data_IF_474749584491
#
_entry.id   IF_474749584491
#
_cell.length_a   1.000
_cell.length_b   1.000
_cell.length_c   1.000
_cell.angle_alpha   90.00
_cell.angle_beta   90.00
_cell.angle_gamma   90.00
#
_symmetry.space_group_name_H-M   'P 1'
#
loop_
_entity.id
_entity.type
_entity.pdbx_description
1 polymer ?
#
# COMPACT_ATOMS: atom_id res chain seq x y z
N UNK A 1 -26.48 -21.33 -6.14
CA UNK A 1 -26.10 -19.63 -6.03
C UNK A 1 -24.58 -19.44 -6.02
N UNK A 2 -23.94 -18.55 -7.69
CA UNK A 2 -22.93 -18.57 -7.72
C UNK A 2 -21.99 -16.59 -7.19
N UNK A 3 -21.97 -17.03 -5.54
CA UNK A 3 -20.99 -15.91 -5.20
C UNK A 3 -20.23 -16.24 -4.24
N UNK A 4 -18.86 -17.01 -5.03
CA UNK A 4 -17.43 -17.03 -4.52
C UNK A 4 -17.09 -15.71 -3.85
N UNK A 5 -16.99 -15.26 -2.76
CA UNK A 5 -16.56 -14.09 -2.58
C UNK A 5 -16.26 -14.05 -0.52
N UNK A 6 -15.14 -14.99 -0.25
CA UNK A 6 -14.69 -14.94 0.62
C UNK A 6 -13.77 -14.13 0.66
N UNK A 7 -12.86 -13.55 1.79
CA UNK A 7 -13.45 -12.50 2.57
C UNK A 7 -12.78 -11.11 3.28
N UNK A 8 -13.50 -10.52 3.82
CA UNK A 8 -12.69 -9.72 4.49
C UNK A 8 -12.01 -8.29 4.07
N UNK A 9 -12.29 -7.36 3.28
CA UNK A 9 -12.08 -6.49 3.27
C UNK A 9 -13.07 -4.91 3.10
N UNK A 10 -13.12 -3.63 3.28
CA UNK A 10 -14.15 -3.31 3.48
C UNK A 10 -14.51 -3.07 1.81
N UNK A 11 -15.26 -3.25 1.75
CA UNK A 11 -16.12 -3.25 -0.11
C UNK A 11 -15.37 -2.26 -0.58
N UNK A 12 -14.54 -2.80 -1.65
CA UNK A 12 -13.60 -1.98 -2.11
C UNK A 12 -11.94 -1.78 -1.81
N UNK A 13 -11.61 -2.29 -0.57
CA UNK A 13 -10.00 -2.09 -0.70
C UNK A 13 -8.93 -3.78 -0.14
N UNK A 14 -7.87 -3.72 -0.84
CA UNK A 14 -7.23 -5.15 -0.44
C UNK A 14 -6.17 -5.08 0.32
N UNK A 15 -5.73 -5.59 1.27
CA UNK A 15 -4.36 -5.97 1.49
C UNK A 15 -3.04 -6.27 0.53
N UNK A 16 -2.57 -5.36 0.50
CA UNK A 16 -1.31 -5.33 -0.59
C UNK A 16 0.20 -6.07 0.34
N UNK A 17 0.82 -6.87 -0.12
CA UNK A 17 2.57 -6.85 0.62
C UNK A 17 2.93 -5.78 -0.43
N UNK A 18 3.86 -4.95 0.03
CA UNK A 18 4.46 -4.23 -0.65
C UNK A 18 6.46 -4.27 -0.36
N UNK A 19 7.64 -3.81 -1.72
CA UNK A 19 8.86 -3.73 -0.86
C UNK A 19 8.67 -2.12 -1.02
N UNK A 20 9.12 -1.50 -0.13
CA UNK A 20 9.52 -0.25 0.58
C UNK A 20 11.01 0.18 -0.59
N UNK A 21 11.42 1.26 -0.68
CA UNK A 21 12.84 1.18 -1.49
C UNK A 21 13.73 0.91 -0.35
N UNK A 22 13.59 0.95 1.11
CA UNK A 22 14.87 0.21 2.00
C UNK A 22 14.61 -1.13 1.76
N UNK A 23 14.19 -1.79 1.03
CA UNK A 23 14.62 -3.53 0.76
C UNK A 23 13.29 -4.18 2.52
N UNK A 24 12.70 -2.92 3.44
CA UNK A 24 12.14 -3.27 3.98
C UNK A 24 10.53 -3.75 3.40
N UNK A 25 9.66 -4.72 3.87
CA UNK A 25 8.63 -5.09 3.34
C UNK A 25 7.57 -4.75 4.46
N UNK A 26 6.32 -4.39 3.37
CA UNK A 26 5.26 -4.09 4.30
C UNK A 26 3.52 -4.41 3.79
N UNK A 27 2.70 -4.07 4.73
CA UNK A 27 1.26 -4.32 3.97
C UNK A 27 0.61 -2.89 3.87
N UNK A 28 0.40 -2.51 2.31
CA UNK A 28 -0.76 -1.20 2.65
C UNK A 28 -2.27 -1.50 2.28
N UNK A 29 -2.88 -0.52 2.82
CA UNK A 29 -4.47 -1.29 1.83
C UNK A 29 -4.66 -0.21 0.77
N UNK A 30 -4.44 -1.12 -0.29
CA UNK A 30 -5.11 -0.51 -1.50
C UNK A 30 -6.77 -0.78 -2.12
N UNK A 31 -6.92 0.02 -3.21
CA UNK A 31 -8.14 -0.25 -3.77
C UNK A 31 -7.85 -1.84 -4.56
N UNK A 32 -9.29 -2.26 -4.51
CA UNK A 32 -9.47 -3.74 -4.87
C UNK A 32 -9.45 -3.57 -6.46
N UNK A 33 -8.42 -4.42 -7.29
CA UNK A 33 -8.68 -4.28 -8.47
C UNK A 33 -7.21 -3.54 -8.86
N UNK A 34 -6.31 -3.15 -7.38
CA UNK A 34 -4.92 -2.65 -7.54
C UNK A 34 -4.02 -3.31 -8.33
N UNK A 35 -2.92 -3.48 -8.87
CA UNK A 35 -2.02 -4.17 -9.69
C UNK A 35 -0.95 -4.11 -8.37
N UNK A 36 0.05 -5.01 -8.09
CA UNK A 36 1.26 -5.01 -7.57
C UNK A 36 1.96 -3.79 -7.80
N UNK A 37 2.34 -3.41 -9.03
CA UNK A 37 3.27 -2.43 -9.67
C UNK A 37 2.47 -0.86 -8.54
N UNK A 38 1.33 -1.11 -9.09
CA UNK A 38 0.54 0.31 -8.35
C UNK A 38 0.97 0.18 -6.90
N UNK A 39 0.59 -0.64 -6.08
CA UNK A 39 0.72 -0.87 -4.68
C UNK A 39 2.16 -0.47 -4.93
N UNK A 40 3.06 -1.39 -5.08
CA UNK A 40 4.68 -1.06 -4.57
C UNK A 40 4.66 0.40 -4.93
N UNK A 41 4.15 1.18 -5.57
CA UNK A 41 4.40 3.05 -6.24
C UNK A 41 4.15 3.66 -5.51
N UNK A 42 2.67 3.58 -5.02
CA UNK A 42 2.12 4.16 -3.63
C UNK A 42 2.84 3.73 -2.41
N UNK A 43 3.71 2.62 -2.13
CA UNK A 43 4.33 2.14 -0.96
C UNK A 43 5.41 3.57 -1.23
N UNK A 44 6.40 3.28 -2.19
CA UNK A 44 7.52 4.05 -2.53
C UNK A 44 6.98 5.80 -2.51
N UNK A 45 5.67 6.23 -2.40
CA UNK A 45 5.51 7.45 -2.15
C UNK A 45 5.65 7.48 -0.90
N UNK A 46 4.43 7.10 -0.04
CA UNK A 46 4.38 7.14 1.16
C UNK A 46 5.45 7.21 2.31
N UNK A 47 6.77 6.05 1.83
CA UNK A 47 7.78 6.00 2.41
C UNK A 47 8.82 7.21 2.25
N UNK A 48 8.90 7.65 0.55
CA UNK A 48 9.72 9.11 0.66
C UNK A 48 9.13 9.89 1.59
N UNK A 49 7.89 10.56 1.39
CA UNK A 49 7.03 11.83 2.42
C UNK A 49 7.61 11.33 3.49
N UNK A 50 7.38 9.93 4.13
CA UNK A 50 7.80 9.45 5.21
C UNK A 50 9.61 10.06 5.54
N UNK A 51 10.27 9.73 5.18
CA UNK A 51 11.50 9.50 4.85
C UNK A 51 11.89 11.10 4.98
N UNK A 52 11.25 12.27 4.51
CA UNK A 52 11.61 13.59 5.17
C UNK A 52 11.24 13.91 6.61
N UNK A 53 11.85 13.62 7.64
CA UNK A 53 11.83 14.36 9.31
C UNK A 53 13.12 15.62 8.90
N UNK A 54 12.62 16.57 7.87
CA UNK A 54 13.78 17.68 7.71
C UNK A 54 13.08 18.86 7.21
N UNK A 55 11.75 19.39 7.72
CA UNK A 55 11.31 20.38 7.75
C UNK A 55 11.43 20.81 9.41
N UNK A 56 12.44 21.07 9.87
CA UNK A 56 12.77 22.21 11.29
C UNK A 56 13.82 22.75 10.88
N UNK A 57 13.27 23.85 10.08
CA UNK A 57 13.07 25.33 10.39
C UNK A 57 14.54 25.67 10.99
N UNK A 58 15.35 25.96 10.32
CA UNK A 58 16.20 26.79 10.83
C UNK A 58 16.75 27.91 10.06
#
# INVERSE_FOLDING_TARGET
MPEESTPGGPLGTAMRKVTFPDGSRGIILVKAGTSQEDADALAARVWAERSEPGSSDE
#
